data_IF_766277008760
#
_entry.id   IF_766277008760
#
_cell.length_a   1.000
_cell.length_b   1.000
_cell.length_c   1.000
_cell.angle_alpha   90.00
_cell.angle_beta   90.00
_cell.angle_gamma   90.00
#
_symmetry.space_group_name_H-M   'P 1'
#
loop_
_entity.id
_entity.type
_entity.pdbx_description
1 polymer ?
#
# COMPACT_ATOMS: atom_id res chain seq x y z
N UNK A 1 43.22 2.37 31.01
CA UNK A 1 42.87 2.65 29.82
C UNK A 1 41.11 1.57 29.79
N UNK A 2 40.68 1.61 30.66
CA UNK A 2 38.85 1.19 30.48
C UNK A 2 37.98 2.32 29.67
N UNK A 3 38.46 3.09 30.14
CA UNK A 3 36.97 4.35 29.94
C UNK A 3 37.27 4.64 28.35
N UNK A 4 38.26 4.50 27.60
CA UNK A 4 38.18 4.96 26.14
C UNK A 4 37.24 4.07 25.30
N UNK A 5 37.26 2.97 25.18
CA UNK A 5 36.42 1.87 25.06
C UNK A 5 35.12 2.46 25.09
N UNK A 6 34.65 2.36 26.15
CA UNK A 6 33.01 2.64 26.58
C UNK A 6 32.75 4.48 25.43
N UNK A 7 33.56 5.45 25.74
CA UNK A 7 33.53 6.40 25.04
C UNK A 7 33.31 6.66 23.55
N UNK A 8 33.84 5.93 23.24
CA UNK A 8 34.46 5.55 21.79
C UNK A 8 33.07 4.78 21.42
N UNK A 9 32.58 3.53 21.47
CA UNK A 9 31.42 3.15 21.40
C UNK A 9 30.25 3.87 21.68
N UNK A 10 30.08 4.77 22.70
CA UNK A 10 28.94 5.74 22.66
C UNK A 10 28.93 6.91 21.35
N UNK A 11 30.13 7.28 20.83
CA UNK A 11 30.63 8.35 19.90
C UNK A 11 30.20 7.44 18.76
N UNK A 12 30.45 6.49 18.23
CA UNK A 12 30.03 5.59 17.41
C UNK A 12 28.30 4.64 17.27
N UNK A 13 27.86 4.81 18.03
CA UNK A 13 26.56 4.38 18.46
C UNK A 13 25.46 5.80 17.76
N UNK A 14 26.18 7.06 18.53
CA UNK A 14 25.10 8.25 17.87
C UNK A 14 25.37 8.53 16.61
N UNK A 15 27.02 8.41 16.25
CA UNK A 15 26.78 8.92 14.91
C UNK A 15 26.12 7.85 13.84
N UNK A 16 25.95 6.67 14.48
CA UNK A 16 24.87 5.52 13.77
C UNK A 16 23.47 6.39 13.47
N UNK A 17 23.35 6.56 14.96
CA UNK A 17 21.73 7.27 15.15
C UNK A 17 21.47 8.44 14.06
N UNK A 18 22.58 9.26 13.87
CA UNK A 18 22.75 10.93 13.48
C UNK A 18 22.27 10.06 11.77
N UNK A 19 23.12 9.42 11.25
CA UNK A 19 23.27 8.50 9.59
C UNK A 19 21.98 8.13 9.47
N UNK A 20 21.36 6.89 10.64
CA UNK A 20 19.50 7.04 9.78
C UNK A 20 18.98 8.32 10.26
N UNK A 21 18.72 8.98 11.38
CA UNK A 21 17.62 10.32 10.91
C UNK A 21 18.41 11.11 9.83
N UNK A 22 19.21 11.34 9.41
CA UNK A 22 19.86 12.12 8.42
C UNK A 22 18.98 11.78 6.40
N UNK A 23 19.02 10.25 6.88
CA UNK A 23 18.33 9.34 5.70
C UNK A 23 17.02 9.13 6.05
N UNK A 24 16.39 9.31 6.89
CA UNK A 24 14.90 9.57 7.08
C UNK A 24 14.40 10.84 6.36
N UNK A 25 15.25 12.12 6.99
CA UNK A 25 14.62 13.24 6.99
C UNK A 25 15.51 13.34 5.31
N UNK A 26 16.10 13.24 4.92
CA UNK A 26 16.18 12.74 3.36
C UNK A 26 15.21 12.28 2.53
N UNK A 27 14.69 11.52 2.99
CA UNK A 27 13.65 10.17 2.30
C UNK A 27 12.14 11.14 2.43
N UNK A 28 12.25 12.35 3.60
CA UNK A 28 10.31 12.29 3.59
C UNK A 28 11.01 14.19 2.85
N UNK A 29 12.22 14.77 2.44
CA UNK A 29 11.97 15.86 1.77
C UNK A 29 11.84 15.23 0.35
N UNK A 30 12.10 13.97 0.13
CA UNK A 30 11.96 13.63 -1.62
C UNK A 30 10.72 13.39 -1.81
N UNK A 31 9.40 12.46 -0.58
CA UNK A 31 8.62 12.53 -0.69
C UNK A 31 7.61 14.01 -1.07
N UNK A 32 7.81 14.42 -0.02
CA UNK A 32 7.86 16.17 -0.01
C UNK A 32 7.81 16.60 -1.12
N UNK A 33 8.95 17.04 -1.96
CA UNK A 33 8.45 17.41 -3.43
C UNK A 33 8.48 16.34 -4.62
N UNK A 34 8.54 15.31 -4.63
CA UNK A 34 7.20 14.51 -5.18
C UNK A 34 5.94 15.06 -4.88
N UNK A 35 5.32 15.09 -3.92
CA UNK A 35 3.88 15.16 -3.14
C UNK A 35 3.84 16.71 -4.04
N UNK A 36 4.69 17.91 -3.70
CA UNK A 36 4.56 19.14 -4.53
C UNK A 36 4.37 19.01 -5.64
N UNK A 37 5.25 18.16 -6.88
CA UNK A 37 4.88 18.07 -7.77
C UNK A 37 3.95 17.37 -8.28
N UNK A 38 3.17 16.45 -7.69
CA UNK A 38 2.29 16.12 -8.10
C UNK A 38 1.16 16.87 -7.70
N UNK A 39 1.09 17.85 -6.63
CA UNK A 39 0.13 18.27 -6.41
C UNK A 39 -0.09 19.76 -7.24
N UNK A 40 1.08 19.85 -7.79
CA UNK A 40 0.97 21.12 -8.97
C UNK A 40 -0.06 20.32 -10.14
N UNK A 41 0.85 19.50 -10.65
CA UNK A 41 -0.02 18.95 -11.67
C UNK A 41 -1.48 18.84 -11.51
N UNK A 42 -1.79 18.05 -10.72
CA UNK A 42 -3.47 17.67 -10.69
C UNK A 42 -4.23 19.27 -10.66
N UNK A 43 -3.70 20.17 -9.94
CA UNK A 43 -4.45 21.43 -10.56
C UNK A 43 -4.95 22.02 -12.14
N UNK A 44 -4.27 20.97 -12.77
CA UNK A 44 -4.68 21.38 -14.34
C UNK A 44 -5.80 21.03 -14.95
N UNK A 45 -6.46 22.00 -15.45
CA UNK A 45 -7.57 21.50 -16.55
C UNK A 45 -7.09 20.53 -17.54
N UNK A 46 -8.22 19.55 -16.98
CA UNK A 46 -8.08 18.19 -18.27
C UNK A 46 -7.21 17.14 -17.84
N UNK A 47 -6.50 17.36 -16.59
CA UNK A 47 -5.70 16.07 -16.01
C UNK A 47 -6.66 15.28 -14.85
N UNK A 48 -7.08 14.05 -15.39
CA UNK A 48 -7.51 13.15 -14.19
C UNK A 48 -6.70 12.79 -13.43
N UNK A 49 -7.67 13.46 -11.89
CA UNK A 49 -6.23 12.98 -10.80
C UNK A 49 -6.57 11.14 -10.11
N UNK A 50 -7.36 10.54 -11.02
CA UNK A 50 -7.09 8.82 -10.65
C UNK A 50 -6.36 8.27 -11.42
N UNK A 51 -5.27 7.53 -10.81
CA UNK A 51 -4.33 6.33 -11.48
C UNK A 51 -5.19 5.33 -12.47
N UNK A 52 -5.25 4.92 -13.05
CA UNK A 52 -5.20 3.99 -13.93
C UNK A 52 -5.29 2.50 -13.31
N UNK A 53 -4.37 2.64 -12.60
CA UNK A 53 -3.98 1.44 -11.76
C UNK A 53 -4.51 1.61 -9.89
N UNK A 54 -4.78 2.77 -10.07
CA UNK A 54 -5.69 2.67 -8.43
C UNK A 54 -6.36 1.65 -7.83
N UNK A 55 -6.31 0.93 -7.03
CA UNK A 55 -7.13 0.51 -6.68
C UNK A 55 -8.24 0.80 -6.47
N UNK A 56 -9.65 0.09 -6.83
CA UNK A 56 -10.67 0.99 -6.55
C UNK A 56 -11.43 0.75 -5.22
N UNK A 57 -12.02 1.99 -4.86
CA UNK A 57 -12.74 2.61 -3.36
C UNK A 57 -13.42 1.62 -2.87
N UNK A 58 -14.27 0.76 -3.74
CA UNK A 58 -15.35 0.01 -3.48
C UNK A 58 -14.68 -2.10 -3.83
N UNK A 59 -15.38 -2.58 -2.81
CA UNK A 59 -14.76 -4.06 -3.32
C UNK A 59 -15.77 -5.07 -4.25
N UNK A 60 -16.99 -3.79 -4.51
CA UNK A 60 -17.78 -4.48 -5.73
C UNK A 60 -17.17 -4.40 -7.27
N UNK A 61 -16.86 -5.64 -7.70
CA UNK A 61 -17.02 -5.71 -9.43
C UNK A 61 -15.77 -6.04 -9.09
N UNK A 62 -14.41 -6.32 -8.31
CA UNK A 62 -13.28 -7.15 -8.06
C UNK A 62 -13.43 -8.37 -8.59
N UNK A 63 -12.80 -8.58 -9.81
CA UNK A 63 -12.59 -9.87 -10.78
C UNK A 63 -11.98 -10.87 -9.82
N UNK A 64 -12.86 -11.68 -9.12
CA UNK A 64 -12.21 -13.06 -8.07
C UNK A 64 -12.65 -12.94 -7.15
N UNK A 65 -13.24 -11.98 -6.40
CA UNK A 65 -13.85 -12.05 -5.27
C UNK A 65 -15.76 -11.83 -5.25
N UNK A 66 -15.89 -13.28 -4.73
CA UNK A 66 -17.49 -13.44 -5.34
C UNK A 66 -17.69 -14.26 -6.79
N UNK A 67 -18.33 -15.19 -6.82
CA UNK A 67 -18.97 -15.93 -8.25
C UNK A 67 -18.81 -14.98 -9.13
N UNK A 68 -18.54 -15.94 -10.11
CA UNK A 68 -17.43 -15.30 -11.46
C UNK A 68 -19.06 -14.06 -11.96
N UNK A 69 -18.67 -13.10 -11.96
CA UNK A 69 -19.89 -11.92 -12.56
C UNK A 69 -21.28 -12.07 -12.25
N UNK A 70 -21.56 -12.55 -11.04
CA UNK A 70 -23.02 -12.70 -10.70
C UNK A 70 -22.59 -12.22 -9.26
N UNK A 71 -22.95 -10.67 -9.02
CA UNK A 71 -23.22 -10.11 -7.07
C UNK A 71 -24.88 -10.08 -7.21
N UNK A 72 -25.34 -10.85 -5.89
CA UNK A 72 -25.99 -10.93 -4.86
C UNK A 72 -26.81 -12.70 -5.38
N UNK A 73 -26.74 -13.15 -6.33
CA UNK A 73 -27.15 -14.58 -6.14
C UNK A 73 -26.44 -15.45 -5.21
N UNK A 74 -27.57 -16.16 -4.49
CA UNK A 74 -26.78 -16.97 -3.44
C UNK A 74 -26.18 -18.16 -4.27
N UNK A 75 -24.88 -19.54 -4.00
CA UNK A 75 -24.54 -19.92 -4.75
C UNK A 75 -25.76 -21.45 -4.72
N UNK A 76 -25.79 -21.57 -6.06
CA UNK A 76 -27.22 -22.60 -6.37
C UNK A 76 -27.43 -23.55 -5.55
N UNK A 77 -28.54 -23.66 -5.28
CA UNK A 77 -29.41 -24.58 -3.93
C UNK A 77 -28.93 -26.11 -4.86
N UNK A 78 -28.75 -27.11 -4.22
CA UNK A 78 -28.67 -28.46 -4.67
C UNK A 78 -29.72 -28.71 -4.46
N UNK A 79 -30.51 -29.60 -5.60
CA UNK A 79 -31.67 -30.12 -6.20
C UNK A 79 -31.32 -31.92 -6.08
N UNK A 80 -31.87 -32.52 -5.16
CA UNK A 80 -31.24 -33.53 -5.23
C UNK A 80 -32.33 -34.32 -6.14
N UNK A 81 -31.11 -34.71 -7.58
CA UNK A 81 -32.09 -35.15 -8.72
C UNK A 81 -32.70 -36.79 -8.42
N UNK A 82 -34.08 -36.49 -8.29
CA UNK A 82 -34.66 -37.61 -8.82
C UNK A 82 -34.65 -38.54 -8.99
N UNK A 83 -34.05 -39.71 -8.39
CA UNK A 83 -33.48 -41.30 -8.52
C UNK A 83 -34.14 -41.96 -9.53
N UNK A 84 -34.44 -42.36 -10.89
CA UNK A 84 -35.40 -43.14 -11.78
C UNK A 84 -35.78 -44.38 -11.04
N UNK A 85 -37.15 -44.55 -10.91
CA UNK A 85 -37.36 -45.70 -10.05
C UNK A 85 -37.65 -46.73 -11.69
N UNK A 86 -37.30 -47.75 -11.76
CA UNK A 86 -37.03 -48.29 -13.23
C UNK A 86 -38.48 -48.66 -13.13
#
# INVERSE_FOLDING_TARGET
GKNYNREYLKKKKQKKQQRFKQIEEERESEKNKWLSFHTKASKKPGVRNKSIFASPDNLEGRVGIGTCGMSGKPMTEYTPGEKWKK
#
